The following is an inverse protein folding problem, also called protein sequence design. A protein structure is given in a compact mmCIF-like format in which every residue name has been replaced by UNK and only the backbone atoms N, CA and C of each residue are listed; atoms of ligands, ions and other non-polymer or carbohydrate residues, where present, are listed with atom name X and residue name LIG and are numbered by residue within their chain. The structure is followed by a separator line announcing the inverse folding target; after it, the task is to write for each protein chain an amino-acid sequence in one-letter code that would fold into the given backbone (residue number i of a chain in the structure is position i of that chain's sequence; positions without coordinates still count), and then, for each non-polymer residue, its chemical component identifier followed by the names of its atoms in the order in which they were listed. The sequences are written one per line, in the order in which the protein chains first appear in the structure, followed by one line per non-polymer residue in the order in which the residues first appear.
data_IF_881695625616
#
_entry.id   IF_881695625616
#
_cell.length_a   1.000
_cell.length_b   1.000
_cell.length_c   1.000
_cell.angle_alpha   90.00
_cell.angle_beta   90.00
_cell.angle_gamma   90.00
#
_symmetry.space_group_name_H-M   'P 1'
#
loop_
_entity.id
_entity.type
_entity.pdbx_description
1 polymer ?
#
# COMPACT_ATOMS: atom_id res chain seq x y z
N UNK A 1 13.22 2.69 -5.42
CA UNK A 1 12.46 1.79 -4.66
C UNK A 1 11.21 2.16 -4.82
N UNK A 2 10.25 1.50 -5.00
CA UNK A 2 8.96 1.71 -4.89
C UNK A 2 7.81 1.14 -3.97
N UNK A 3 7.26 1.52 -3.11
CA UNK A 3 6.45 1.18 -2.13
C UNK A 3 4.94 1.30 -2.68
N UNK A 4 4.14 -0.03 -2.30
CA UNK A 4 2.41 0.04 -2.91
C UNK A 4 1.99 -0.18 -1.16
N UNK A 5 0.93 0.79 -0.98
CA UNK A 5 -0.22 -0.01 -0.24
C UNK A 5 -1.38 -0.14 -0.83
N UNK A 6 -2.23 -1.33 -0.21
CA UNK A 6 -3.29 -1.44 -0.56
C UNK A 6 -4.45 -1.74 0.65
N UNK A 7 -5.42 -1.59 0.73
CA UNK A 7 -6.50 -1.53 1.31
C UNK A 7 -7.53 -2.71 1.02
N UNK A 8 -7.41 -3.75 1.93
CA UNK A 8 -8.34 -5.00 1.12
C UNK A 8 -10.03 -4.63 0.72
N UNK A 9 -10.47 -3.44 1.35
CA UNK A 9 -11.89 -2.91 0.48
C UNK A 9 -11.71 -1.61 -0.13
N UNK A 10 -10.34 -1.49 -0.64
CA UNK A 10 -10.45 -0.84 -1.90
C UNK A 10 -9.45 -1.28 -2.75
N UNK A 11 -9.40 -2.38 -3.28
CA UNK A 11 -8.50 -3.22 -3.89
C UNK A 11 -8.43 -2.60 -5.56
N UNK A 12 -9.29 -1.92 -6.21
CA UNK A 12 -9.75 -1.64 -7.40
C UNK A 12 -8.62 -0.23 -7.39
N UNK A 13 -8.45 0.82 -6.51
CA UNK A 13 -7.50 1.61 -5.91
C UNK A 13 -6.30 1.21 -6.12
N UNK A 14 -6.12 0.11 -5.54
CA UNK A 14 -4.71 -0.69 -5.16
C UNK A 14 -4.10 -1.12 -6.45
N UNK A 15 -4.74 -1.65 -7.18
CA UNK A 15 -4.91 -1.52 -8.55
C UNK A 15 -4.28 -1.03 -9.29
N UNK A 16 -4.99 0.37 -9.23
CA UNK A 16 -4.63 0.88 -10.27
C UNK A 16 -3.01 2.07 -9.82
N UNK A 17 -2.79 1.81 -8.66
CA UNK A 17 -1.68 1.87 -7.71
C UNK A 17 -0.57 0.99 -8.28
N UNK A 18 -0.71 0.06 -7.90
CA UNK A 18 0.31 -1.56 -8.43
C UNK A 18 0.53 -1.20 -10.23
N UNK A 19 -0.39 -1.14 -10.68
CA UNK A 19 0.00 -0.95 -12.14
C UNK A 19 1.08 0.33 -12.52
N UNK A 20 0.50 1.56 -11.93
CA UNK A 20 1.75 2.74 -11.89
C UNK A 20 3.10 2.34 -10.79
N UNK A 21 2.86 1.58 -9.98
CA UNK A 21 4.14 1.09 -9.13
C UNK A 21 4.72 0.48 -10.49
N UNK A 22 4.46 -0.66 -11.04
CA UNK A 22 4.93 -1.31 -11.74
C UNK A 22 5.33 -0.59 -12.92
N UNK A 23 4.84 -0.04 -13.61
CA UNK A 23 5.68 0.68 -14.92
C UNK A 23 6.26 2.01 -14.47
N UNK A 24 6.55 1.93 -13.36
CA UNK A 24 7.67 3.20 -12.68
C UNK A 24 9.14 1.88 -12.17
N UNK A 25 8.58 1.35 -11.54
CA UNK A 25 9.53 0.33 -11.04
C UNK A 25 10.37 -0.21 -12.47
N UNK A 26 9.83 -0.93 -13.37
CA UNK A 26 10.32 -0.57 -15.04
C UNK A 26 10.97 -0.15 -15.33
N UNK A 27 10.12 0.84 -15.60
CA UNK A 27 10.99 2.21 -16.51
C UNK A 27 12.31 2.61 -16.09
N UNK A 28 12.10 2.61 -14.23
CA UNK A 28 13.58 3.32 -13.53
C UNK A 28 14.52 1.98 -13.21
N UNK A 29 13.98 0.85 -13.52
CA UNK A 29 15.28 -0.34 -13.03
C UNK A 29 14.92 -0.59 -11.29
N UNK A 30 13.84 0.04 -10.35
CA UNK A 30 13.81 0.10 -9.26
C UNK A 30 13.12 -0.99 -8.60
N UNK A 31 13.68 -1.10 -7.42
CA UNK A 31 13.04 -2.65 -6.43
C UNK A 31 11.54 -2.10 -5.84
N UNK A 32 10.71 -2.71 -6.54
CA UNK A 32 9.26 -2.95 -5.94
C UNK A 32 8.94 -3.31 -4.71
N UNK A 33 8.82 -2.42 -3.61
CA UNK A 33 7.91 -3.73 -2.04
C UNK A 33 6.55 -3.39 -2.07
N UNK A 34 6.04 -4.20 -1.74
CA UNK A 34 4.76 -4.20 -0.99
C UNK A 34 4.72 -4.12 -0.14
N UNK A 35 3.60 -3.77 0.48
CA UNK A 35 3.48 -3.21 1.76
C UNK A 35 1.69 -3.44 2.30
N UNK A 36 0.90 -4.29 2.71
CA UNK A 36 -0.03 -4.10 3.62
C UNK A 36 -0.06 -3.83 5.29
N UNK A 37 -0.75 -2.99 5.37
CA UNK A 37 -0.69 -2.50 6.50
C UNK A 37 -2.30 -2.92 7.55
N UNK A 38 -1.95 -4.06 8.47
CA UNK A 38 -3.26 -4.31 9.17
C UNK A 38 -3.83 -3.64 10.16
N UNK A 39 -4.82 -3.44 10.92
CA UNK A 39 -5.27 -2.53 11.82
C UNK A 39 -4.70 -3.47 12.99
N UNK A 40 -4.94 -2.79 13.77
CA UNK A 40 -4.28 -2.92 15.19
C UNK A 40 -5.26 -4.16 15.73
N UNK A 41 -4.87 -4.89 16.14
CA UNK A 41 -5.76 -5.96 16.80
C UNK A 41 -6.59 -5.62 18.32
N UNK A 42 -7.52 -6.04 18.65
CA UNK A 42 -8.08 -5.65 19.91
C UNK A 42 -7.33 -6.60 21.07
N UNK A 43 -7.90 -7.14 22.38
CA UNK A 43 -7.35 -7.24 23.46
C UNK A 43 -7.53 -9.38 23.23
N UNK A 44 -8.07 -9.19 21.89
CA UNK A 44 -7.85 -11.23 21.96
C UNK A 44 -7.31 -11.44 21.12
N UNK A 45 -6.36 -12.31 21.84
CA UNK A 45 -5.57 -12.85 20.56
C UNK A 45 -5.56 -13.35 19.89
N UNK A 46 -6.83 -14.74 19.75
CA UNK A 46 -7.55 -15.15 18.90
C UNK A 46 -7.91 -14.48 18.04
N UNK A 47 -8.41 -13.25 18.02
CA UNK A 47 -9.09 -12.18 16.95
C UNK A 47 -7.77 -11.44 16.22
N UNK A 48 -6.84 -11.59 17.07
CA UNK A 48 -5.27 -10.84 16.58
C UNK A 48 -5.14 -11.97 15.16
N UNK A 49 -4.59 -12.92 15.71
CA UNK A 49 -4.44 -14.38 14.59
C UNK A 49 -5.16 -14.25 13.60
N UNK A 50 -6.25 -14.21 13.91
CA UNK A 50 -7.29 -14.42 12.02
C UNK A 50 -7.07 -13.04 12.08
N UNK A 51 -6.85 -12.06 12.17
CA UNK A 51 -7.00 -10.50 11.34
C UNK A 51 -5.07 -10.88 10.86
N UNK A 52 -4.60 -11.62 11.27
CA UNK A 52 -3.11 -11.53 11.07
C UNK A 52 -3.36 -12.02 10.05
N UNK A 53 -3.99 -13.63 9.84
CA UNK A 53 -3.72 -14.58 8.87
C UNK A 53 -4.41 -14.08 7.53
N UNK A 54 -5.49 -13.08 7.56
CA UNK A 54 -6.24 -12.58 7.06
C UNK A 54 -5.71 -11.91 6.56
N UNK A 55 -4.96 -10.65 6.76
CA UNK A 55 -4.19 -9.91 6.06
C UNK A 55 -3.04 -10.66 5.20
N UNK A 56 -2.37 -11.55 5.36
CA UNK A 56 -1.45 -12.05 4.89
C UNK A 56 -2.02 -12.60 3.89
N UNK A 57 -3.68 -13.32 3.67
CA UNK A 57 -3.57 -13.67 3.22
C UNK A 57 -4.31 -12.73 1.54
N UNK A 58 -4.30 -11.86 1.87
CA UNK A 58 -4.77 -10.52 1.35
C UNK A 58 -3.32 -9.85 0.07
N UNK A 59 -2.48 -9.99 1.57
CA UNK A 59 -0.82 -9.36 0.52
C UNK A 59 -0.36 -10.35 -0.28
N UNK A 60 -0.18 -11.62 0.06
CA UNK A 60 -0.14 -12.47 -0.80
C UNK A 60 -0.99 -12.78 -2.48
N UNK A 61 -2.11 -12.96 -1.87
CA UNK A 61 -3.21 -12.10 -3.52
C UNK A 61 -2.31 -11.34 -4.32
N UNK A 62 -2.17 -10.09 -3.65
CA UNK A 62 -1.79 -9.00 -4.33
C UNK A 62 -0.37 -9.44 -4.86
N UNK A 63 0.42 -9.70 -4.26
CA UNK A 63 1.79 -10.21 -4.60
C UNK A 63 1.71 -11.20 -5.33
N UNK A 64 1.15 -12.20 -5.65
CA UNK A 64 0.69 -13.20 -6.99
C UNK A 64 0.52 -12.30 -8.06
N UNK A 65 -1.24 -10.98 -8.22
CA UNK A 65 -1.38 -10.71 -9.09
C UNK A 65 -0.11 -10.04 -9.91
N UNK A 66 0.43 -9.01 -8.94
CA UNK A 66 1.30 -8.11 -9.68
C UNK A 66 2.45 -9.18 -10.29
N UNK A 67 2.89 -9.78 -9.64
CA UNK A 67 4.23 -11.08 -10.30
C UNK A 67 3.34 -11.44 -11.51
N UNK A 68 2.21 -12.16 -11.31
CA UNK A 68 1.42 -12.32 -12.70
C UNK A 68 1.02 -11.32 -13.82
N UNK A 69 1.43 -10.47 -13.78
CA UNK A 69 1.36 -8.96 -14.83
C UNK A 69 3.05 -8.83 -15.03
N UNK A 70 3.77 -9.78 -14.57
CA UNK A 70 5.28 -9.70 -14.90
C UNK A 70 6.10 -8.47 -13.94
N UNK A 71 5.57 -8.16 -13.48
CA UNK A 71 6.46 -7.46 -12.22
C UNK A 71 7.07 -8.45 -11.38
N UNK A 72 8.73 -7.66 -10.68
CA UNK A 72 9.77 -8.38 -9.99
C UNK A 72 8.90 -7.66 -8.43
N UNK A 73 8.70 -8.22 -7.42
CA UNK A 73 8.62 -7.67 -6.57
C UNK A 73 9.49 -8.22 -5.14
N UNK A 74 10.48 -7.16 -5.12
CA UNK A 74 12.12 -7.79 -3.83
C UNK A 74 11.41 -7.95 -2.73
N UNK A 75 10.46 -7.48 -2.13
CA UNK A 75 9.78 -7.67 -0.59
C UNK A 75 8.58 -7.66 -0.53
N UNK A 76 7.31 -8.79 0.24
CA UNK A 76 6.61 -8.13 0.48
C UNK A 76 6.43 -7.90 2.08
N UNK A 77 5.69 -6.71 2.61
CA UNK A 77 5.87 -6.49 4.00
C UNK A 77 4.49 -6.41 4.90
N UNK A 78 4.36 -7.15 5.39
CA UNK A 78 2.76 -7.30 6.14
C UNK A 78 3.05 -6.37 7.58
N UNK A 79 2.98 -5.15 7.87
CA UNK A 79 2.98 -4.33 9.50
C UNK A 79 1.49 -4.19 9.71
N UNK A 80 1.81 -3.98 10.82
CA UNK A 80 0.59 -3.45 12.39
C UNK A 80 1.09 -2.52 12.84
N UNK A 81 -0.54 -1.34 12.93
CA UNK A 81 -0.34 -0.23 13.04
C UNK A 81 -1.33 0.86 12.64
N UNK A 82 -0.70 2.09 13.02
CA UNK A 82 -1.57 2.91 12.13
C UNK A 82 -1.20 3.26 10.82
N UNK A 83 -1.53 2.71 9.36
CA UNK A 83 -1.32 3.09 8.23
C UNK A 83 -0.02 3.61 8.14
N UNK A 84 -0.60 5.09 7.92
CA UNK A 84 0.44 6.71 8.33
C UNK A 84 1.59 6.47 8.85
N UNK A 85 1.81 5.55 9.42
CA UNK A 85 2.78 5.38 10.49
C UNK A 85 4.32 4.77 9.69
N UNK A 86 3.08 3.43 9.83
CA UNK A 86 3.76 2.45 9.59
C UNK A 86 4.53 2.25 8.10
N UNK A 87 3.78 3.09 7.29
CA UNK A 87 4.33 3.47 5.74
C UNK A 87 5.38 4.24 5.71
N UNK A 88 5.37 5.69 6.39
CA UNK A 88 6.30 6.51 6.76
C UNK A 88 7.66 5.79 6.98
N UNK A 89 7.70 4.89 8.45
CA UNK A 89 8.70 4.03 8.70
C UNK A 89 9.43 2.82 7.86
N UNK A 90 8.49 1.93 7.02
CA UNK A 90 8.95 1.55 6.30
C UNK A 90 9.68 2.29 4.99
N UNK A 91 9.35 3.61 4.64
CA UNK A 91 9.73 3.78 3.69
C UNK A 91 11.01 4.36 3.79
N UNK A 92 11.17 4.90 5.41
CA UNK A 92 12.82 5.21 5.37
C UNK A 92 13.54 4.06 5.81
N UNK A 93 13.12 2.97 6.47
CA UNK A 93 14.17 1.81 6.45
C UNK A 93 14.95 1.04 5.48
N UNK A 94 13.79 1.43 4.43
CA UNK A 94 14.16 1.27 2.88
C UNK A 94 15.03 1.86 2.25
N UNK A 95 15.12 3.23 2.69
CA UNK A 95 15.37 4.40 1.81
C UNK A 95 14.90 4.92 0.38
N UNK A 96 13.84 4.21 0.68
CA UNK A 96 12.59 4.43 -0.52
C UNK A 96 12.71 5.75 -1.27
N UNK A 97 13.09 5.59 -2.70
CA UNK A 97 12.97 6.83 -3.24
C UNK A 97 11.42 6.90 -3.71
N UNK A 98 10.32 6.50 -3.53
CA UNK A 98 8.87 6.65 -4.11
C UNK A 98 7.87 6.00 -3.25
N UNK A 99 7.04 6.35 -2.62
CA UNK A 99 5.86 5.83 -2.39
C UNK A 99 4.54 5.99 -3.45
N UNK A 100 3.85 4.68 -3.55
CA UNK A 100 2.85 4.61 -4.64
C UNK A 100 1.67 4.15 -3.85
N UNK A 101 0.97 4.76 -3.58
CA UNK A 101 -0.55 4.20 -2.95
C UNK A 101 -1.76 4.67 -3.98
N UNK A 102 -2.62 4.03 -3.35
CA UNK A 102 -4.46 4.81 -3.54
C UNK A 102 -5.09 5.68 -3.11
N UNK A 103 -5.24 6.75 -3.59
CA UNK A 103 -5.77 8.06 -2.97
C UNK A 103 -6.66 7.71 -1.84
N UNK A 104 -7.60 7.21 -1.92
CA UNK A 104 -8.64 6.36 -0.87
C UNK A 104 -8.73 5.80 -0.41
N UNK A 105 -9.35 5.79 1.03
CA UNK A 105 -10.17 4.15 2.05
C UNK A 105 -11.55 4.31 1.52
N UNK A 106 -11.90 3.64 2.77
CA UNK A 106 -13.02 3.38 2.64
C UNK A 106 -13.86 4.52 3.13
N UNK A 107 -15.64 4.61 2.32
CA UNK A 107 -16.44 5.65 2.96
C UNK A 107 -15.69 7.20 2.61
N UNK A 108 -14.68 6.67 1.10
CA UNK A 108 -14.53 8.02 0.66
C UNK A 108 -15.67 9.02 0.13
N UNK A 109 -15.36 10.21 0.43
CA UNK A 109 -16.15 11.28 0.01
C UNK A 109 -16.11 11.70 -1.27
N UNK A 110 -17.00 11.96 -1.84
CA UNK A 110 -17.03 12.02 -3.56
C UNK A 110 -16.39 13.39 -3.91
N UNK A 111 -15.94 14.48 -2.95
CA UNK A 111 -14.92 15.18 -3.12
C UNK A 111 -13.50 15.17 -2.62
N UNK A 112 -13.66 14.18 -1.77
CA UNK A 112 -11.99 14.21 -1.33
C UNK A 112 -11.13 13.90 -2.29
N UNK A 113 -10.39 14.57 -2.10
CA UNK A 113 -8.99 14.03 -3.38
C UNK A 113 -7.73 13.46 -2.64
N UNK A 114 -7.89 13.49 -1.16
CA UNK A 114 -6.87 12.32 -0.72
C UNK A 114 -7.68 11.93 0.02
N UNK A 115 -7.63 10.61 0.55
CA UNK A 115 -7.40 9.67 1.95
C UNK A 115 -6.95 10.56 3.02
N UNK A 116 -7.45 10.42 3.99
CA UNK A 116 -6.90 10.58 5.56
C UNK A 116 -5.67 10.08 5.55
N UNK A 117 -5.28 8.52 5.35
CA UNK A 117 -3.70 7.88 5.57
C UNK A 117 -2.91 8.44 3.97
N UNK A 118 -3.74 8.64 2.83
CA UNK A 118 -2.66 9.52 1.84
C UNK A 118 -2.43 11.01 1.97
N UNK A 119 -3.30 11.41 2.66
CA UNK A 119 -2.99 13.02 2.82
C UNK A 119 -2.12 12.84 4.30
N UNK A 120 -2.21 12.03 5.08
CA UNK A 120 -0.79 12.15 6.52
C UNK A 120 0.30 11.35 5.55
N UNK A 121 0.76 10.59 5.06
CA UNK A 121 1.76 10.52 4.30
C UNK A 121 2.35 11.41 3.32
N UNK A 122 1.81 12.14 2.52
CA UNK A 122 2.21 13.06 1.99
C UNK A 122 2.83 14.18 2.47
N UNK A 123 2.10 14.48 3.74
CA UNK A 123 2.65 15.42 4.63
C UNK A 123 4.16 14.86 5.65
N UNK A 124 3.72 13.72 5.93
CA UNK A 124 5.64 13.28 6.83
C UNK A 124 6.42 12.50 5.90
N UNK A 125 6.14 12.00 5.45
CA UNK A 125 7.17 11.66 4.02
C UNK A 125 8.18 12.43 3.70
N UNK A 126 9.51 11.44 3.46
CA UNK A 126 11.17 12.05 3.32
C UNK A 126 11.18 12.15 1.91
N UNK A 127 10.49 11.08 1.09
CA UNK A 127 10.52 10.76 -0.06
C UNK A 127 8.68 11.37 -0.96
N UNK A 128 9.60 11.19 -2.40
CA UNK A 128 7.83 12.17 -2.93
C UNK A 128 7.14 10.89 -2.80
N UNK A 129 5.91 11.31 -2.87
CA UNK A 129 5.13 10.24 -3.02
C UNK A 129 3.94 10.64 -4.06
N UNK A 130 3.42 9.26 -4.76
CA UNK A 130 2.71 9.29 -5.89
C UNK A 130 1.33 8.92 -5.65
N UNK A 131 0.30 9.46 -5.41
CA UNK A 131 -1.29 9.13 -5.19
C UNK A 131 -1.94 8.82 -6.05
N UNK A 132 -1.85 7.76 -6.20
CA UNK A 132 -2.94 7.23 -7.42
C UNK A 132 -4.45 7.20 -7.71
N UNK A 133 -4.90 8.23 -8.58
CA UNK A 133 -6.51 8.08 -8.36
C UNK A 133 -6.87 7.79 -9.67
N UNK A 134 -8.25 7.14 -10.01
CA UNK A 134 -9.11 6.43 -10.83
C UNK A 134 -10.54 6.99 -10.93
N UNK A 135 -10.84 7.10 -11.94
CA UNK A 135 -12.35 7.03 -12.36
C UNK A 135 -12.96 5.73 -12.55
N UNK A 136 -14.26 5.93 -11.90
CA UNK A 136 -15.14 4.77 -11.35
C UNK A 136 -16.20 4.32 -12.73
N UNK A 137 -15.97 5.93 -13.51
CA UNK A 137 -16.28 4.66 -14.99
C UNK A 137 -15.85 4.02 -15.95
#
# INVERSE_FOLDING_TARGET
MCELVGDPETLWWARIASRMAMGIAEGTGSELHLVYVGGVGGADPRLYEQMRQSSHGLLDKQATEIRDAGAKIAKSHLRNGRPEQEIVALAEELGAGLIVMGGRGLGGMKRALIGSVSDSVVRHARCPVLVARGSHT
#
